data_IF_460291488904
#
_entry.id   IF_460291488904
#
_cell.length_a   1.000
_cell.length_b   1.000
_cell.length_c   1.000
_cell.angle_alpha   90.00
_cell.angle_beta   90.00
_cell.angle_gamma   90.00
#
_symmetry.space_group_name_H-M   'P 1'
#
loop_
_entity.id
_entity.type
_entity.pdbx_description
1 polymer ?
#
# COMPACT_ATOMS: atom_id res chain seq x y z
N UNK A 1 12.50 -14.41 -15.52
CA UNK A 1 10.93 -14.41 -14.81
C UNK A 1 11.48 -14.26 -12.97
N UNK A 2 11.53 -13.18 -12.59
CA UNK A 2 12.14 -12.72 -11.42
C UNK A 2 10.88 -12.62 -10.59
N UNK A 3 10.60 -14.13 -9.74
CA UNK A 3 9.82 -13.88 -8.99
C UNK A 3 10.58 -12.92 -7.75
N UNK A 4 9.85 -11.69 -7.52
CA UNK A 4 10.21 -10.76 -6.34
C UNK A 4 9.13 -11.92 -5.21
N UNK A 5 9.95 -12.29 -4.80
CA UNK A 5 9.41 -12.98 -2.94
C UNK A 5 9.30 -11.72 -2.14
N UNK A 6 8.26 -11.72 -1.50
CA UNK A 6 7.38 -11.03 -0.28
C UNK A 6 8.74 -11.09 0.88
N UNK A 7 9.61 -9.99 0.81
CA UNK A 7 10.17 -9.60 1.47
C UNK A 7 10.67 -9.63 2.96
N UNK A 8 8.75 -9.60 3.25
CA UNK A 8 8.72 -10.14 5.10
C UNK A 8 7.35 -10.73 5.16
N UNK A 9 7.25 -12.09 5.58
CA UNK A 9 6.43 -12.96 5.74
C UNK A 9 5.41 -12.68 6.66
N UNK A 10 4.04 -12.31 6.57
CA UNK A 10 3.22 -11.71 7.37
C UNK A 10 2.91 -12.76 8.31
N UNK A 11 3.09 -13.32 9.18
CA UNK A 11 3.37 -13.90 11.08
C UNK A 11 1.90 -13.81 11.93
N UNK A 12 0.92 -14.28 11.92
CA UNK A 12 -0.21 -14.46 13.09
C UNK A 12 -0.71 -15.75 12.95
N UNK A 13 -1.59 -15.97 14.45
CA UNK A 13 -1.47 -17.07 14.47
C UNK A 13 -3.15 -16.91 15.10
N UNK A 14 -3.42 -16.03 15.61
CA UNK A 14 -4.75 -15.56 15.82
C UNK A 14 -6.01 -15.95 15.34
N UNK A 15 -7.22 -15.68 15.95
CA UNK A 15 -8.44 -16.18 15.28
C UNK A 15 -8.77 -14.44 14.08
N UNK A 16 -8.28 -13.63 14.50
CA UNK A 16 -8.82 -12.13 13.79
C UNK A 16 -7.72 -11.95 13.50
N UNK A 17 -6.58 -12.72 13.15
CA UNK A 17 -5.58 -12.45 12.24
C UNK A 17 -6.30 -13.68 10.75
N UNK A 18 -6.38 -14.42 11.35
CA UNK A 18 -7.07 -15.37 9.86
C UNK A 18 -7.84 -14.93 9.40
N UNK A 19 -9.18 -14.10 10.29
CA UNK A 19 -10.30 -13.12 9.82
C UNK A 19 -9.87 -11.86 8.73
N UNK A 20 -8.69 -11.39 9.01
CA UNK A 20 -7.84 -10.23 8.18
C UNK A 20 -7.55 -10.96 6.76
N UNK A 21 -6.61 -12.18 7.25
CA UNK A 21 -6.44 -12.82 6.10
C UNK A 21 -7.94 -13.33 5.17
N UNK A 22 -8.92 -13.74 5.21
CA UNK A 22 -10.04 -14.19 4.67
C UNK A 22 -10.61 -12.95 3.81
N UNK A 23 -10.24 -12.12 4.41
CA UNK A 23 -10.87 -10.52 4.08
C UNK A 23 -9.76 -10.16 2.97
N UNK A 24 -8.80 -10.33 3.05
CA UNK A 24 -7.44 -9.82 1.85
C UNK A 24 -8.17 -10.72 0.92
N UNK A 25 -8.39 -12.34 1.20
CA UNK A 25 -8.43 -12.96 -0.28
C UNK A 25 -9.62 -12.47 -1.22
N UNK A 26 -10.54 -12.36 0.01
CA UNK A 26 -11.83 -11.32 -0.94
C UNK A 26 -11.44 -10.10 -1.47
N UNK A 27 -11.13 -9.17 -0.52
CA UNK A 27 -10.51 -7.72 -1.71
C UNK A 27 -9.84 -8.05 -2.54
N UNK A 28 -8.40 -8.97 -2.61
CA UNK A 28 -7.69 -9.00 -3.81
C UNK A 28 -8.19 -8.95 -5.07
N UNK A 29 -9.48 -10.08 -4.99
CA UNK A 29 -10.08 -9.50 -6.71
C UNK A 29 -11.11 -8.82 -7.02
N UNK A 30 -11.15 -7.64 -6.12
CA UNK A 30 -11.78 -6.47 -6.05
C UNK A 30 -11.06 -5.48 -6.81
N UNK A 31 -12.09 -5.10 -7.74
CA UNK A 31 -11.18 -3.57 -8.11
C UNK A 31 -11.28 -2.36 -7.62
N UNK A 32 -12.07 -2.28 -6.59
CA UNK A 32 -12.26 -1.39 -5.56
C UNK A 32 -11.13 -1.03 -4.99
N UNK A 33 -11.38 0.48 -4.34
CA UNK A 33 -10.02 0.93 -2.72
C UNK A 33 -10.46 0.41 -2.08
N UNK A 34 -9.22 -0.05 -1.17
CA UNK A 34 -9.40 -0.77 0.21
C UNK A 34 -8.97 0.20 1.42
N UNK A 35 -9.59 0.18 2.75
CA UNK A 35 -9.06 1.18 3.82
C UNK A 35 -9.04 0.18 4.47
N UNK A 36 -7.33 -0.15 5.23
CA UNK A 36 -7.06 -0.42 6.18
C UNK A 36 -6.52 -0.06 7.05
N UNK A 37 -7.07 -0.34 8.58
CA UNK A 37 -7.67 0.67 9.86
C UNK A 37 -6.61 -0.37 10.88
N UNK A 38 -6.31 0.43 11.71
CA UNK A 38 -5.42 -0.22 13.01
C UNK A 38 -4.22 0.79 13.63
N UNK A 39 -4.28 0.55 14.61
CA UNK A 39 -2.81 1.19 15.13
C UNK A 39 -1.74 1.43 14.83
N UNK A 40 -0.89 2.08 15.40
CA UNK A 40 0.83 1.86 15.05
C UNK A 40 1.41 1.20 15.19
N UNK A 41 1.83 0.40 14.07
CA UNK A 41 3.34 -0.49 14.05
C UNK A 41 2.47 -2.14 14.03
N UNK A 42 1.04 -2.33 13.46
CA UNK A 42 0.08 -3.15 13.22
C UNK A 42 0.62 -3.99 12.07
N UNK A 43 0.91 -3.54 11.46
CA UNK A 43 1.74 -3.98 9.95
C UNK A 43 1.02 -4.08 8.72
N UNK A 44 0.44 -3.04 9.01
CA UNK A 44 -0.82 -1.90 7.71
C UNK A 44 -0.23 -2.14 6.61
N UNK A 45 0.85 -1.85 6.30
CA UNK A 45 1.76 -2.10 5.01
C UNK A 45 1.93 -3.10 4.47
N UNK A 46 2.16 -3.96 5.24
CA UNK A 46 2.36 -5.81 5.30
C UNK A 46 0.87 -5.88 4.53
N UNK A 47 0.05 -6.04 5.08
CA UNK A 47 -1.54 -5.91 4.40
C UNK A 47 -1.53 -5.78 3.35
N UNK A 48 -1.10 -4.14 2.86
CA UNK A 48 -1.44 -3.65 1.80
C UNK A 48 -0.92 -3.92 0.45
N UNK A 49 0.25 -4.97 0.93
CA UNK A 49 1.43 -5.65 0.04
C UNK A 49 0.83 -7.10 -0.19
N UNK A 50 0.35 -7.63 0.64
CA UNK A 50 -0.53 -8.85 0.72
C UNK A 50 -1.47 -9.06 -0.23
N UNK A 51 -2.75 -8.25 0.35
CA UNK A 51 -3.65 -7.52 -0.96
C UNK A 51 -3.21 -7.39 -2.17
N UNK A 52 -2.27 -6.65 -2.50
CA UNK A 52 -1.32 -6.39 -4.03
C UNK A 52 -1.14 -7.58 -4.66
N UNK A 53 -0.29 -8.67 -4.03
CA UNK A 53 0.33 -9.70 -3.74
C UNK A 53 -0.90 -10.95 -4.46
N UNK A 54 -2.19 -10.74 -4.04
CA UNK A 54 -2.85 -11.94 -4.22
C UNK A 54 -4.09 -11.38 -5.62
N UNK A 55 -3.75 -10.31 -6.05
CA UNK A 55 -4.53 -9.41 -6.65
C UNK A 55 -4.03 -9.80 -8.42
N UNK A 56 -5.41 -9.41 -9.04
CA UNK A 56 -4.82 -9.46 -10.41
C UNK A 56 -3.93 -8.60 -10.85
N UNK A 57 -3.55 -7.44 -10.36
CA UNK A 57 -2.58 -6.67 -10.16
C UNK A 57 -1.21 -7.03 -10.00
N UNK A 58 -0.94 -8.07 -9.97
CA UNK A 58 0.37 -8.25 -9.05
C UNK A 58 1.72 -8.11 -9.38
N UNK A 59 1.42 -8.48 -10.69
CA UNK A 59 2.73 -8.08 -11.59
C UNK A 59 2.83 -6.41 -12.40
N UNK A 60 2.04 -5.68 -11.70
CA UNK A 60 2.08 -4.13 -11.59
C UNK A 60 2.84 -3.69 -10.79
N UNK A 61 3.78 -2.25 -10.93
CA UNK A 61 4.45 -2.02 -9.64
C UNK A 61 3.11 -1.68 -8.19
N UNK A 62 4.15 -1.83 -7.13
CA UNK A 62 3.42 -1.05 -6.15
C UNK A 62 3.81 -0.29 -5.82
N UNK A 63 3.56 1.25 -5.67
CA UNK A 63 3.95 2.51 -5.21
C UNK A 63 3.43 2.65 -3.96
N UNK A 64 4.18 2.23 -2.62
CA UNK A 64 3.37 3.08 -1.44
C UNK A 64 4.46 4.21 -1.28
N UNK A 65 2.99 5.50 -0.41
CA UNK A 65 3.53 6.75 -0.16
C UNK A 65 3.29 6.50 1.38
N UNK A 66 4.19 7.33 1.78
CA UNK A 66 3.74 7.61 3.44
C UNK A 66 3.67 9.27 3.71
N UNK A 67 2.44 9.74 3.82
CA UNK A 67 2.29 10.96 3.59
C UNK A 67 2.08 11.60 5.07
N UNK A 68 2.70 11.02 6.30
CA UNK A 68 3.07 11.77 7.40
C UNK A 68 4.63 11.96 7.29
N UNK A 69 5.50 11.64 6.46
CA UNK A 69 6.49 11.71 5.99
C UNK A 69 6.49 13.12 5.30
N UNK A 70 5.37 13.44 4.51
CA UNK A 70 5.98 14.50 3.46
C UNK A 70 5.39 16.06 3.94
N UNK A 71 6.02 16.78 3.71
CA UNK A 71 5.39 17.87 4.20
C UNK A 71 4.05 18.53 3.08
N UNK A 72 3.19 19.32 3.79
CA UNK A 72 1.86 19.61 3.10
C UNK A 72 2.16 19.92 1.65
N UNK A 73 2.94 21.22 1.42
CA UNK A 73 3.30 21.82 0.57
C UNK A 73 4.01 20.88 -0.68
N UNK A 74 4.34 19.93 -0.68
CA UNK A 74 4.93 19.02 -1.24
C UNK A 74 4.51 17.80 -1.91
N UNK A 75 3.12 17.49 -1.22
CA UNK A 75 2.33 15.69 -1.44
C UNK A 75 1.93 15.95 -2.89
N UNK A 76 1.58 17.40 -3.54
CA UNK A 76 0.76 17.28 -4.80
C UNK A 76 2.16 17.20 -5.85
N UNK A 77 3.08 18.00 -5.74
CA UNK A 77 3.93 17.97 -6.50
C UNK A 77 4.65 16.65 -6.61
N UNK A 78 4.01 15.49 -5.71
CA UNK A 78 4.94 14.88 -5.41
C UNK A 78 4.53 13.69 -6.37
N UNK A 79 2.57 13.41 -5.47
CA UNK A 79 1.84 12.23 -5.99
C UNK A 79 1.85 12.75 -7.63
N UNK A 80 1.21 14.01 -8.34
CA UNK A 80 1.02 14.24 -9.74
C UNK A 80 1.97 15.29 -10.39
N UNK A 81 3.09 14.92 -9.85
CA UNK A 81 4.26 15.22 -10.54
C UNK A 81 4.06 17.15 -10.78
N UNK A 82 5.05 18.10 -10.99
CA UNK A 82 4.94 19.42 -11.72
C UNK A 82 6.09 19.50 -12.78
N UNK A 83 5.40 20.77 -13.45
CA UNK A 83 5.75 21.15 -14.97
C UNK A 83 7.13 22.55 -14.53
N UNK A 84 8.14 22.13 -15.14
CA UNK A 84 9.78 23.35 -15.03
C UNK A 84 9.08 24.13 -15.20
N UNK A 85 9.19 24.67 -13.85
CA UNK A 85 8.60 26.50 -13.63
C UNK A 85 7.43 26.62 -12.96
N UNK A 86 6.59 25.80 -12.72
CA UNK A 86 5.32 26.06 -11.77
C UNK A 86 6.06 26.37 -10.72
N UNK A 87 6.64 26.50 -9.84
CA UNK A 87 7.56 27.29 -8.89
C UNK A 87 8.17 28.38 -9.14
N UNK A 88 7.66 29.21 -9.35
CA UNK A 88 7.93 30.25 -9.10
C UNK A 88 7.93 30.73 -8.09
N UNK A 89 8.97 30.56 -7.16
CA UNK A 89 8.84 31.19 -5.41
C UNK A 89 8.42 32.25 -5.20
N UNK A 90 7.39 32.98 -4.91
CA UNK A 90 7.51 34.13 -4.20
C UNK A 90 6.30 33.78 -2.50
#
# INVERSE_FOLDING_TARGET
TTSQQAKHPFIGKSAEVRKILENIERVASAQSTVLITGESGTGKEIIARLIHSQSARVDKPFIAVNCGAMAENLIESELFGHVKGAFTGA
#
